data_IF_590140046732
#
_entry.id   IF_590140046732
#
_cell.length_a   1.000
_cell.length_b   1.000
_cell.length_c   1.000
_cell.angle_alpha   90.00
_cell.angle_beta   90.00
_cell.angle_gamma   90.00
#
_symmetry.space_group_name_H-M   'P 1'
#
loop_
_entity.id
_entity.type
_entity.pdbx_description
1 polymer ?
#
# COMPACT_ATOMS: atom_id res chain seq x y z
N UNK A 1 16.87 3.80 -6.48
CA UNK A 1 15.52 2.63 -6.88
C UNK A 1 14.68 2.86 -5.08
N UNK A 2 13.35 2.96 -5.27
CA UNK A 2 12.59 3.27 -3.85
C UNK A 2 12.05 1.91 -3.90
N UNK A 3 11.97 2.06 -2.36
CA UNK A 3 11.29 0.85 -1.39
C UNK A 3 10.17 1.15 -0.98
N UNK A 4 9.30 -0.13 -0.79
CA UNK A 4 7.91 0.57 0.29
C UNK A 4 8.50 0.27 1.42
N UNK A 5 7.65 1.31 2.46
CA UNK A 5 8.64 1.44 3.57
C UNK A 5 7.26 1.29 4.79
N UNK A 6 7.06 0.33 5.73
CA UNK A 6 6.11 0.46 7.08
C UNK A 6 6.04 1.71 7.96
N UNK A 7 5.53 2.59 7.34
CA UNK A 7 5.52 3.91 8.40
C UNK A 7 4.42 3.53 9.66
N UNK A 8 5.04 2.97 10.04
CA UNK A 8 4.14 2.53 11.77
C UNK A 8 3.62 3.45 12.15
N UNK A 9 4.04 4.26 12.56
CA UNK A 9 3.46 5.39 13.59
C UNK A 9 2.52 5.70 12.96
N UNK A 10 2.23 6.32 11.72
CA UNK A 10 1.16 7.18 10.69
C UNK A 10 0.14 5.88 10.13
N UNK A 11 0.39 4.46 10.46
CA UNK A 11 -0.28 2.94 10.24
C UNK A 11 -0.62 3.12 8.81
N UNK A 12 0.89 3.50 7.75
CA UNK A 12 0.23 3.39 6.41
C UNK A 12 1.74 2.46 5.65
N UNK A 13 1.66 2.22 4.62
CA UNK A 13 2.96 1.82 3.68
C UNK A 13 2.90 2.89 2.86
N UNK A 14 4.51 3.19 2.57
CA UNK A 14 4.97 4.54 1.61
C UNK A 14 5.60 3.99 0.69
N UNK A 15 5.62 5.00 -0.23
CA UNK A 15 6.41 4.55 -1.36
C UNK A 15 6.90 5.93 -2.23
N UNK A 16 7.97 6.26 -1.80
CA UNK A 16 8.94 7.65 -2.09
C UNK A 16 8.77 7.78 -3.96
N UNK A 17 8.15 8.30 -4.66
CA UNK A 17 8.49 8.58 -6.14
C UNK A 17 9.01 9.62 -6.71
N UNK A 18 10.36 10.30 -7.23
CA UNK A 18 10.46 11.43 -7.30
C UNK A 18 10.26 12.31 -6.36
N UNK A 19 10.58 12.48 -5.00
CA UNK A 19 10.30 13.36 -4.19
C UNK A 19 9.02 13.35 -3.66
N UNK A 20 7.98 12.77 -4.13
CA UNK A 20 6.25 12.58 -3.88
C UNK A 20 5.92 10.88 -3.08
N UNK A 21 5.15 11.04 -1.80
CA UNK A 21 4.69 10.43 -1.88
C UNK A 21 3.27 9.18 -1.62
N UNK A 22 3.34 7.92 -2.52
CA UNK A 22 2.52 7.26 -2.47
C UNK A 22 1.97 6.50 -1.39
N UNK A 23 0.83 6.41 -1.00
CA UNK A 23 0.53 5.65 0.48
C UNK A 23 -0.54 4.47 0.36
N UNK A 24 -0.61 4.18 1.66
CA UNK A 24 -1.65 3.04 1.18
C UNK A 24 -1.82 2.75 2.89
N UNK A 25 -3.15 4.08 3.66
CA UNK A 25 -3.40 3.63 5.12
C UNK A 25 -3.97 2.23 5.01
N UNK A 26 -3.61 2.22 6.66
CA UNK A 26 -4.08 0.45 6.51
C UNK A 26 -4.75 0.21 8.51
N UNK A 27 -5.30 -0.50 8.47
CA UNK A 27 -5.85 -0.83 10.06
C UNK A 27 -5.32 -2.16 10.49
N UNK A 28 -4.88 -2.19 11.68
CA UNK A 28 -4.83 -3.77 12.31
C UNK A 28 -5.47 -3.97 12.92
N UNK A 29 -6.11 -5.24 13.20
CA UNK A 29 -6.71 -6.21 14.13
C UNK A 29 -6.64 -7.82 14.00
N UNK A 30 -5.45 -8.29 15.58
CA UNK A 30 -4.92 -9.12 15.74
C UNK A 30 -3.79 -9.32 14.58
N UNK A 31 -3.91 -9.98 13.80
CA UNK A 31 -3.26 -10.51 12.66
C UNK A 31 -3.66 -10.14 11.10
N UNK A 32 -4.84 -9.53 10.98
CA UNK A 32 -5.65 -8.76 9.50
C UNK A 32 -5.41 -7.48 9.65
N UNK A 33 -4.53 -7.20 8.39
CA UNK A 33 -4.22 -5.92 8.14
C UNK A 33 -5.30 -5.55 7.30
N UNK A 34 -6.33 -4.72 7.16
CA UNK A 34 -6.76 -3.96 6.38
C UNK A 34 -6.38 -2.88 5.79
N UNK A 35 -6.19 -2.84 4.30
CA UNK A 35 -6.09 -1.28 3.28
C UNK A 35 -6.97 -0.80 3.06
N UNK A 36 -7.18 0.27 3.62
CA UNK A 36 -8.47 1.16 3.95
C UNK A 36 -8.31 2.10 3.62
N UNK A 37 -7.10 2.76 2.56
CA UNK A 37 -7.13 3.42 1.72
C UNK A 37 -5.68 3.73 0.86
N UNK A 38 -5.68 3.66 -0.83
CA UNK A 38 -4.41 4.09 -1.46
C UNK A 38 -4.39 5.50 -2.15
N UNK A 39 -3.39 5.63 -1.88
CA UNK A 39 -3.54 7.44 -3.12
C UNK A 39 -2.25 7.48 -2.91
N UNK A 40 -1.83 8.23 -4.63
CA UNK A 40 -1.12 9.21 -5.28
C UNK A 40 -1.26 10.55 -5.20
N UNK A 41 -0.10 11.04 -5.09
CA UNK A 41 -0.33 12.66 -5.64
C UNK A 41 -0.55 12.41 -7.23
N UNK A 42 -0.99 13.84 -7.33
CA UNK A 42 -1.89 14.05 -8.63
C UNK A 42 -0.71 13.60 -10.35
N UNK A 43 0.47 14.46 -9.63
CA UNK A 43 1.80 13.86 -10.52
C UNK A 43 1.82 13.18 -10.90
N UNK A 44 1.73 12.17 -9.99
CA UNK A 44 1.88 10.50 -10.36
C UNK A 44 0.68 9.64 -10.57
N UNK A 45 -0.91 9.88 -10.91
CA UNK A 45 -1.55 9.52 -11.77
C UNK A 45 -1.51 9.16 -12.87
N UNK A 46 -2.00 7.72 -12.92
CA UNK A 46 -1.35 7.37 -14.53
C UNK A 46 -0.31 6.38 -14.85
N UNK A 47 0.71 6.94 -13.62
CA UNK A 47 2.27 6.39 -14.01
C UNK A 47 2.42 5.13 -13.17
N UNK A 48 1.31 4.21 -12.50
CA UNK A 48 1.65 2.85 -12.34
C UNK A 48 2.37 3.05 -11.04
N UNK A 49 2.37 4.13 -9.92
CA UNK A 49 3.41 4.07 -8.78
C UNK A 49 1.76 3.62 -7.86
N UNK A 50 0.80 3.81 -7.75
CA UNK A 50 -0.04 2.89 -7.21
C UNK A 50 0.57 1.37 -6.73
N UNK A 51 0.03 0.47 -8.07
CA UNK A 51 0.85 -0.52 -8.42
C UNK A 51 1.89 -1.02 -7.71
N UNK A 52 2.99 0.11 -8.22
CA UNK A 52 3.70 -0.55 -7.29
C UNK A 52 4.02 -0.17 -6.15
N UNK A 53 3.26 0.16 -5.33
CA UNK A 53 3.08 0.43 -4.01
C UNK A 53 2.47 -1.00 -3.44
N UNK A 54 1.36 -1.48 -4.31
CA UNK A 54 0.83 -2.66 -3.69
C UNK A 54 1.79 -4.14 -4.04
N UNK A 55 2.65 -3.82 -5.04
CA UNK A 55 3.52 -4.86 -5.07
C UNK A 55 4.72 -4.89 -4.24
N UNK A 56 4.84 -3.93 -3.31
CA UNK A 56 5.91 -3.78 -2.46
C UNK A 56 5.51 -4.04 -1.38
N UNK A 57 3.86 -3.69 -0.85
CA UNK A 57 3.69 -3.71 0.43
C UNK A 57 2.96 -5.05 0.67
N UNK A 58 2.64 -6.19 -0.26
CA UNK A 58 2.31 -7.37 0.12
C UNK A 58 3.08 -8.14 0.53
N UNK A 59 4.46 -7.69 -0.22
CA UNK A 59 5.17 -9.07 0.72
C UNK A 59 5.78 -8.76 1.91
N UNK A 60 5.89 -7.23 2.60
CA UNK A 60 6.16 -6.57 3.52
C UNK A 60 5.32 -7.32 4.31
N UNK A 61 3.65 -6.88 4.46
CA UNK A 61 3.00 -7.19 5.49
C UNK A 61 2.93 -9.08 5.86
N UNK A 62 2.89 -9.72 4.24
CA UNK A 62 3.15 -11.30 4.42
C UNK A 62 4.33 -11.59 5.44
N UNK A 63 5.94 -10.85 5.16
CA UNK A 63 6.75 -11.00 6.50
C UNK A 63 6.57 -11.52 7.59
N UNK A 64 5.56 -9.90 7.80
CA UNK A 64 5.34 -9.27 9.10
C UNK A 64 4.50 -10.47 9.66
N UNK A 65 3.78 -11.50 8.70
CA UNK A 65 2.84 -12.44 9.74
C UNK A 65 1.06 -11.74 9.48
N UNK A 66 0.73 -10.61 8.59
CA UNK A 66 -0.24 -10.28 8.58
C UNK A 66 -1.02 -11.37 7.53
N UNK A 67 -2.41 -11.69 7.57
CA UNK A 67 -3.25 -11.61 6.42
C UNK A 67 -3.84 -10.07 5.71
N UNK A 68 -4.29 -10.29 4.39
CA UNK A 68 -4.40 -8.63 3.64
C UNK A 68 -5.72 -9.08 3.22
N UNK A 69 -6.23 -8.27 3.97
CA UNK A 69 -7.81 -7.57 3.47
C UNK A 69 -8.28 -6.03 2.84
N UNK A 70 -8.43 -6.18 1.42
CA UNK A 70 -8.66 -4.89 0.82
C UNK A 70 -9.30 -4.29 1.15
N UNK A 71 -9.86 -3.48 1.29
CA UNK A 71 -10.83 -2.43 1.89
C UNK A 71 -11.79 -1.42 0.54
N UNK A 72 -10.37 -0.88 0.38
CA UNK A 72 -11.17 0.22 -0.43
C UNK A 72 -10.84 -0.27 -1.76
N UNK A 73 -11.50 0.59 -2.47
CA UNK A 73 -11.64 -0.09 -4.21
C UNK A 73 -10.76 -0.43 -5.27
N UNK A 74 -9.93 0.51 -4.91
CA UNK A 74 -8.48 0.37 -5.43
C UNK A 74 -7.50 -1.04 -5.16
N UNK A 75 -7.99 -1.45 -4.13
CA UNK A 75 -6.96 -2.54 -3.56
C UNK A 75 -7.42 -3.74 -3.91
N UNK A 76 -8.82 -3.71 -3.20
CA UNK A 76 -9.72 -4.55 -3.80
C UNK A 76 -9.31 -4.93 -5.59
N UNK A 77 -9.34 -4.13 -6.27
CA UNK A 77 -9.55 -4.45 -8.02
C UNK A 77 -8.23 -4.65 -7.94
N UNK A 78 -7.12 -4.33 -7.47
CA UNK A 78 -5.75 -4.70 -7.85
C UNK A 78 -5.42 -5.99 -7.24
N UNK A 79 -6.13 -6.73 -6.39
CA UNK A 79 -5.30 -7.83 -5.93
C UNK A 79 -6.42 -8.67 -6.48
N UNK A 80 -7.44 -8.90 -7.50
CA UNK A 80 -8.50 -9.16 -7.90
C UNK A 80 -7.64 -9.93 -9.20
N UNK A 81 -6.59 -8.80 -10.01
CA UNK A 81 -5.73 -8.59 -11.02
C UNK A 81 -4.63 -9.44 -10.81
N UNK A 82 -3.58 -9.65 -9.34
CA UNK A 82 -2.88 -10.07 -8.85
C UNK A 82 -2.92 -11.33 -7.79
#
# INVERSE_FOLDING_TARGET
>A
MSEVIDNIAHRRYELDVDGQTVFADYRLDGQTLYITHVEAPVALRGTGAAGRLMEGLIPLAKASGYDIVPVCSYAVAWMKRH
#
